data_IF_883739347618
#
_entry.id   IF_883739347618
#
_cell.length_a   1.000
_cell.length_b   1.000
_cell.length_c   1.000
_cell.angle_alpha   90.00
_cell.angle_beta   90.00
_cell.angle_gamma   90.00
#
_symmetry.space_group_name_H-M   'P 1'
#
loop_
_entity.id
_entity.type
_entity.pdbx_description
1 polymer ?
#
# COMPACT_ATOMS: atom_id res chain seq x y z
N UNK A 1 -23.41 -10.92 1.64
CA UNK A 1 -22.29 -10.32 1.12
C UNK A 1 -21.69 -9.40 0.43
N UNK A 2 -21.76 -8.17 0.00
CA UNK A 2 -21.17 -7.25 -0.74
C UNK A 2 -20.07 -7.12 -0.92
N UNK A 3 -18.84 -8.00 -1.69
CA UNK A 3 -17.55 -7.82 -1.69
C UNK A 3 -17.43 -6.56 -2.15
N UNK A 4 -16.89 -5.24 -1.32
CA UNK A 4 -16.07 -4.21 -1.44
C UNK A 4 -14.73 -4.48 -2.66
N UNK A 5 -15.18 -4.05 -3.95
CA UNK A 5 -13.48 -4.46 -4.56
C UNK A 5 -12.88 -3.11 -4.22
N UNK A 6 -11.32 -3.39 -4.67
CA UNK A 6 -10.66 -2.38 -4.43
C UNK A 6 -10.92 -1.32 -5.03
N UNK A 7 -11.27 -0.82 -6.37
CA UNK A 7 -11.42 0.29 -7.09
C UNK A 7 -13.04 0.55 -6.10
N UNK A 8 -13.84 0.14 -5.81
CA UNK A 8 -15.17 0.54 -5.14
C UNK A 8 -14.69 1.44 -4.01
N UNK A 9 -13.75 0.80 -3.58
CA UNK A 9 -13.02 1.60 -2.26
C UNK A 9 -12.46 2.33 -1.57
N UNK A 10 -12.06 2.78 -3.58
CA UNK A 10 -11.15 4.60 -3.41
C UNK A 10 -11.83 5.58 -2.99
N UNK A 11 -13.22 5.32 -3.41
CA UNK A 11 -14.39 6.52 -3.42
C UNK A 11 -14.89 6.83 -1.93
N UNK A 12 -14.52 5.61 -0.96
CA UNK A 12 -14.68 6.23 0.17
C UNK A 12 -13.79 6.77 0.94
N UNK A 13 -13.62 7.62 2.68
CA UNK A 13 -12.37 8.79 2.80
C UNK A 13 -11.36 8.01 3.73
N UNK A 14 -11.48 6.51 3.65
CA UNK A 14 -10.14 5.52 4.13
C UNK A 14 -10.26 4.36 3.83
N UNK A 15 -9.87 3.85 3.64
CA UNK A 15 -9.42 2.12 3.44
C UNK A 15 -10.14 0.93 4.53
N UNK A 16 -10.85 0.43 4.15
CA UNK A 16 -11.43 -0.85 4.71
C UNK A 16 -10.63 -1.27 6.12
N UNK A 17 -11.03 -0.95 7.23
CA UNK A 17 -9.70 -1.85 8.50
C UNK A 17 -9.56 -3.18 8.01
N UNK A 18 -10.65 -4.27 7.96
CA UNK A 18 -10.49 -5.57 7.93
C UNK A 18 -9.23 -5.89 6.55
N UNK A 19 -8.62 -4.81 5.68
CA UNK A 19 -7.84 -5.44 4.76
C UNK A 19 -6.14 -5.45 5.57
N UNK A 20 -5.30 -5.99 4.48
CA UNK A 20 -3.94 -6.40 5.47
C UNK A 20 -3.79 -4.77 5.05
N UNK A 21 -2.27 -4.42 6.14
CA UNK A 21 -1.48 -3.13 5.60
C UNK A 21 -0.47 -2.95 4.20
N UNK A 22 -0.68 -4.04 3.41
CA UNK A 22 -0.07 -3.85 2.79
C UNK A 22 -0.94 -3.64 1.53
N UNK A 23 -2.56 -3.79 1.49
CA UNK A 23 -3.70 -3.51 0.57
C UNK A 23 -4.19 -1.95 1.03
N UNK A 24 -3.82 -1.95 2.43
CA UNK A 24 -4.56 -0.49 2.59
C UNK A 24 -3.14 0.54 1.67
N UNK A 25 -2.22 -0.12 2.10
CA UNK A 25 -1.07 1.22 1.38
C UNK A 25 -1.27 1.39 -0.19
N UNK A 26 -1.36 0.20 -0.51
CA UNK A 26 -1.70 0.18 -2.34
C UNK A 26 -3.03 1.07 -2.43
N UNK A 27 -4.16 1.27 -1.53
CA UNK A 27 -4.97 1.99 -1.60
C UNK A 27 -4.57 3.97 -1.79
N UNK A 28 -3.98 4.03 -0.26
CA UNK A 28 -2.91 5.62 -0.54
C UNK A 28 -2.43 5.59 -1.87
N UNK A 29 -0.92 4.67 -2.78
CA UNK A 29 -0.74 4.96 -3.81
C UNK A 29 -1.42 5.49 -4.92
N UNK A 30 -2.66 4.60 -4.81
CA UNK A 30 -4.05 4.79 -5.75
C UNK A 30 -4.72 6.14 -5.70
N UNK A 31 -4.47 6.87 -4.51
CA UNK A 31 -4.78 8.02 -4.40
C UNK A 31 -3.25 9.01 -4.36
N UNK A 32 -2.18 9.15 -5.19
CA UNK A 32 -1.24 9.53 -4.90
C UNK A 32 -0.87 10.17 -3.50
N UNK A 33 -0.86 9.64 -2.68
CA UNK A 33 -0.52 9.77 -1.18
C UNK A 33 0.47 8.44 -0.97
N UNK A 34 1.35 8.97 -1.27
CA UNK A 34 2.98 7.98 -1.94
C UNK A 34 3.35 7.20 0.05
N UNK A 35 3.32 9.00 0.49
CA UNK A 35 3.86 9.42 1.96
C UNK A 35 3.31 8.08 2.86
N UNK A 36 1.88 8.00 2.92
CA UNK A 36 1.12 6.91 3.83
C UNK A 36 1.12 5.71 3.49
N UNK A 37 0.88 5.54 2.08
CA UNK A 37 1.63 4.20 1.62
C UNK A 37 2.91 3.41 1.88
N UNK A 38 3.56 4.15 2.24
CA UNK A 38 5.06 4.05 2.40
C UNK A 38 5.34 3.66 3.86
N UNK A 39 4.80 4.79 4.26
CA UNK A 39 4.77 4.50 6.12
C UNK A 39 3.94 3.73 6.56
N UNK A 40 3.02 2.95 6.05
CA UNK A 40 1.83 2.16 6.26
C UNK A 40 2.74 0.44 6.07
N UNK A 41 3.53 0.54 5.26
CA UNK A 41 4.08 -1.32 5.29
C UNK A 41 5.90 -0.70 5.39
N UNK A 42 6.23 0.02 5.67
CA UNK A 42 7.62 0.51 6.51
C UNK A 42 7.46 0.01 8.31
N UNK A 43 6.31 0.29 8.50
CA UNK A 43 6.07 -0.30 10.43
C UNK A 43 5.42 -1.61 10.02
N UNK A 44 5.68 -2.72 8.86
CA UNK A 44 5.58 -4.22 9.07
C UNK A 44 6.84 -4.82 8.44
N UNK A 45 7.61 -4.47 7.83
CA UNK A 45 8.65 -5.09 6.83
C UNK A 45 8.88 -6.69 6.89
N UNK A 46 8.64 -7.17 8.11
CA UNK A 46 8.90 -8.48 8.48
C UNK A 46 7.34 -9.18 7.49
N UNK A 47 6.49 -8.58 7.30
CA UNK A 47 5.44 -9.04 6.29
C UNK A 47 5.58 -9.28 5.20
N UNK A 48 5.65 -10.55 4.71
CA UNK A 48 5.86 -10.28 3.23
C UNK A 48 5.16 -9.79 2.13
N UNK A 49 4.17 -9.46 2.46
CA UNK A 49 3.21 -8.85 1.60
C UNK A 49 3.54 -7.25 1.84
N UNK A 50 4.04 -7.00 2.83
CA UNK A 50 4.50 -5.29 3.00
C UNK A 50 6.24 -4.90 2.45
N UNK A 51 6.68 -5.99 2.58
CA UNK A 51 7.95 -5.82 1.94
C UNK A 51 7.82 -5.52 0.69
N UNK A 52 6.91 -6.51 -0.42
CA UNK A 52 6.47 -6.29 -1.30
C UNK A 52 6.27 -5.00 -1.92
N UNK A 53 5.11 -4.70 -1.17
CA UNK A 53 4.85 -3.20 -1.74
C UNK A 53 5.41 -2.33 -1.65
N UNK A 54 6.37 -2.15 -0.17
CA UNK A 54 7.44 -1.08 -0.34
C UNK A 54 8.55 -1.28 -1.42
N UNK A 55 8.88 -2.50 -1.72
CA UNK A 55 9.85 -2.49 -2.66
C UNK A 55 9.27 -1.66 -4.11
N UNK A 56 7.70 -2.35 -4.42
CA UNK A 56 6.88 -1.53 -5.64
C UNK A 56 6.84 0.00 -5.30
N UNK A 57 6.70 1.11 -4.38
CA UNK A 57 6.44 2.08 -3.91
C UNK A 57 8.19 2.91 -4.28
N UNK A 58 9.11 2.21 -3.65
CA UNK A 58 10.38 2.76 -4.07
C UNK A 58 10.86 2.81 -5.91
N UNK A 59 10.34 1.60 -6.63
CA UNK A 59 10.44 1.48 -7.85
C UNK A 59 9.62 2.90 -8.87
N UNK A 60 8.07 3.18 -7.88
CA UNK A 60 7.38 3.86 -9.06
C UNK A 60 8.03 5.27 -8.43
N UNK A 61 8.83 5.58 -7.05
CA UNK A 61 9.53 7.04 -7.03
C UNK A 61 10.51 7.64 -7.95
N UNK A 62 11.43 6.13 -7.82
CA UNK A 62 12.85 5.68 -8.83
C UNK A 62 13.63 5.73 -8.14
N UNK A 63 13.65 4.85 -6.97
CA UNK A 63 14.22 4.59 -5.97
C UNK A 63 15.00 3.30 -6.26
N UNK A 64 15.73 2.78 -6.71
CA UNK A 64 15.83 1.12 -7.43
C UNK A 64 17.12 0.71 -6.20
N UNK A 65 17.48 1.30 -5.17
CA UNK A 65 18.45 0.94 -4.20
C UNK A 65 17.34 0.43 -3.00
N UNK A 66 16.30 0.98 -2.98
CA UNK A 66 15.36 1.01 -1.40
C UNK A 66 14.42 -0.10 -1.99
N UNK A 67 14.33 -0.62 -3.39
CA UNK A 67 13.54 -1.53 -4.21
C UNK A 67 13.80 -3.03 -4.27
N UNK A 68 15.09 -3.41 -3.43
CA UNK A 68 15.65 -5.21 -3.65
C UNK A 68 15.29 -5.58 -2.38
N UNK A 69 13.81 -5.48 -1.85
CA UNK A 69 13.81 -6.23 -0.79
C UNK A 69 13.38 -7.92 -1.38
#
# INVERSE_FOLDING_TARGET
>A
MMEDTFEASLSRPSPPEGWSRALQALWWDARDDWERAHGLVQMDEADRQCAWVHAYLHRKEGDPSNAAY
#
